data_IF_718014155499
#
_entry.id   IF_718014155499
#
_cell.length_a   1.000
_cell.length_b   1.000
_cell.length_c   1.000
_cell.angle_alpha   90.00
_cell.angle_beta   90.00
_cell.angle_gamma   90.00
#
_symmetry.space_group_name_H-M   'P 1'
#
loop_
_entity.id
_entity.type
_entity.pdbx_description
1 polymer ?
#
# COMPACT_ATOMS: atom_id res chain seq x y z
N UNK A 1 9.44 7.59 27.53
CA UNK A 1 9.32 8.46 26.37
C UNK A 1 10.05 7.84 25.30
N UNK A 2 8.92 6.78 24.02
CA UNK A 2 10.12 5.83 23.54
C UNK A 2 10.38 6.71 22.19
N UNK A 3 12.31 6.41 22.34
CA UNK A 3 12.96 7.11 21.26
C UNK A 3 12.40 6.25 19.60
N UNK A 4 11.28 6.62 19.18
CA UNK A 4 10.56 6.07 17.77
C UNK A 4 10.92 7.13 16.91
N UNK A 5 11.80 7.70 16.78
CA UNK A 5 11.98 8.79 15.48
C UNK A 5 12.96 8.66 15.29
N UNK A 6 13.90 7.77 14.88
CA UNK A 6 15.64 7.76 14.45
C UNK A 6 15.33 7.64 12.46
N UNK A 7 15.77 8.60 12.34
CA UNK A 7 15.73 8.88 10.58
C UNK A 7 16.50 8.18 9.95
N UNK A 8 16.22 7.19 9.49
CA UNK A 8 16.94 5.97 8.59
C UNK A 8 17.57 6.77 7.95
N UNK A 9 19.34 6.65 7.97
CA UNK A 9 20.41 7.19 7.07
C UNK A 9 20.18 6.40 5.54
N UNK A 10 20.76 7.27 4.46
CA UNK A 10 20.51 6.82 3.42
C UNK A 10 21.33 5.48 3.01
N UNK A 11 22.41 5.20 3.88
CA UNK A 11 22.98 3.79 3.93
C UNK A 11 21.99 2.58 4.06
N UNK A 12 21.28 3.09 5.03
CA UNK A 12 20.61 1.82 5.56
C UNK A 12 18.96 1.63 4.74
N UNK A 13 18.58 2.69 4.12
CA UNK A 13 17.65 2.56 2.93
C UNK A 13 18.38 1.78 1.35
N UNK A 14 19.53 2.15 1.30
CA UNK A 14 20.50 1.37 0.26
C UNK A 14 20.67 -0.46 0.57
N UNK A 15 20.68 -0.96 1.66
CA UNK A 15 21.30 -1.56 2.10
C UNK A 15 19.84 -2.99 2.05
N UNK A 16 18.41 -2.17 2.00
CA UNK A 16 17.10 -2.91 2.23
C UNK A 16 16.99 -3.15 0.72
N UNK A 17 17.24 -1.94 0.12
CA UNK A 17 16.90 -2.41 -1.95
C UNK A 17 17.36 -3.53 -2.29
N UNK A 18 19.04 -3.23 -2.26
CA UNK A 18 19.81 -4.46 -2.19
C UNK A 18 19.40 -6.03 -1.84
N UNK A 19 18.39 -6.20 -0.84
CA UNK A 19 17.90 -7.27 -0.20
C UNK A 19 16.67 -7.45 -0.83
N UNK A 20 15.86 -6.74 -1.45
CA UNK A 20 14.95 -7.01 -1.81
C UNK A 20 14.97 -7.08 -3.63
N UNK A 21 15.53 -7.14 -4.26
CA UNK A 21 16.22 -7.84 -5.41
C UNK A 21 16.33 -9.02 -5.76
N UNK A 22 17.02 -9.89 -4.76
CA UNK A 22 17.07 -11.29 -4.55
C UNK A 22 15.79 -12.28 -4.95
N UNK A 23 14.69 -11.72 -5.64
CA UNK A 23 13.03 -12.22 -5.14
C UNK A 23 12.25 -12.06 -6.63
N UNK A 24 12.71 -11.50 -7.47
CA UNK A 24 12.10 -11.27 -8.67
C UNK A 24 12.16 -12.53 -9.60
N UNK A 25 10.54 -12.87 -9.68
CA UNK A 25 10.03 -14.00 -10.42
C UNK A 25 10.00 -12.99 -12.11
N UNK A 26 10.70 -14.44 -13.14
CA UNK A 26 10.67 -13.56 -14.45
C UNK A 26 9.17 -12.82 -14.77
N UNK A 27 9.06 -11.58 -15.78
CA UNK A 27 8.27 -10.65 -15.95
C UNK A 27 7.04 -11.03 -17.45
N UNK A 28 7.08 -12.48 -16.50
CA UNK A 28 6.08 -12.91 -17.80
C UNK A 28 4.30 -12.71 -17.32
N UNK A 29 4.19 -11.59 -17.83
CA UNK A 29 2.23 -10.99 -17.80
C UNK A 29 2.30 -10.29 -16.31
N UNK A 30 2.53 -9.03 -16.48
CA UNK A 30 1.31 -7.98 -15.56
C UNK A 30 0.40 -8.09 -15.19
N UNK A 31 0.48 -9.10 -14.26
CA UNK A 31 -0.92 -9.23 -13.55
C UNK A 31 -1.22 -8.61 -12.34
N UNK A 32 -2.29 -8.18 -12.41
CA UNK A 32 -2.52 -6.83 -11.42
C UNK A 32 -3.15 -8.01 -10.08
N UNK A 33 -1.71 -8.04 -8.57
CA UNK A 33 -2.10 -8.64 -7.74
C UNK A 33 -2.38 -8.49 -6.67
N UNK A 34 -3.45 -8.84 -5.84
CA UNK A 34 -4.22 -8.27 -4.78
C UNK A 34 -4.58 -9.30 -4.48
N UNK A 35 -4.08 -9.00 -2.36
CA UNK A 35 -4.02 -10.26 -1.74
C UNK A 35 -5.18 -10.31 -0.99
N UNK A 36 -5.35 -11.50 -0.80
CA UNK A 36 -6.92 -11.65 -0.05
C UNK A 36 -7.24 -10.50 1.09
N UNK A 37 -6.13 -10.40 2.16
CA UNK A 37 -6.45 -9.10 2.97
C UNK A 37 -6.49 -7.62 2.29
N UNK A 38 -6.19 -7.36 1.30
CA UNK A 38 -6.32 -6.03 0.58
C UNK A 38 -7.56 -6.03 0.50
N UNK A 39 -8.05 -7.17 -0.71
CA UNK A 39 -9.47 -7.10 -0.91
C UNK A 39 -10.90 -7.47 0.49
N UNK A 40 -10.23 -8.02 1.26
CA UNK A 40 -11.22 -8.25 2.40
C UNK A 40 -11.11 -7.27 3.44
N UNK A 41 -10.18 -5.79 3.18
CA UNK A 41 -9.44 -4.80 4.36
C UNK A 41 -8.99 -5.40 5.44
N UNK A 42 -8.70 -6.55 5.76
CA UNK A 42 -7.84 -7.34 7.20
C UNK A 42 -6.84 -6.89 7.28
N UNK A 43 -6.79 -6.36 8.60
CA UNK A 43 -5.41 -6.01 9.59
C UNK A 43 -4.57 -7.44 9.94
N UNK A 44 -3.47 -7.87 9.43
CA UNK A 44 -2.67 -8.86 9.61
C UNK A 44 -1.30 -8.59 9.64
N UNK A 45 -0.24 -8.95 10.37
CA UNK A 45 0.99 -8.73 10.73
C UNK A 45 1.84 -8.46 9.02
N UNK A 46 1.16 -8.26 7.74
CA UNK A 46 2.07 -8.27 6.41
C UNK A 46 0.97 -7.13 6.54
N UNK A 47 0.33 -6.55 6.94
CA UNK A 47 -0.53 -5.46 6.31
C UNK A 47 -0.74 -3.83 7.42
N UNK A 48 -0.71 -2.90 6.98
CA UNK A 48 -0.65 -1.36 8.02
C UNK A 48 -2.51 -0.87 7.18
N UNK A 49 -3.27 -0.63 8.34
CA UNK A 49 -4.42 0.07 8.03
C UNK A 49 -4.54 1.03 9.12
N UNK A 50 -4.25 1.92 7.63
CA UNK A 50 -4.28 3.61 8.35
C UNK A 50 -5.83 4.58 8.01
N UNK A 51 -5.82 5.41 8.81
CA UNK A 51 -6.88 6.07 8.21
C UNK A 51 -6.62 7.75 7.58
N UNK A 52 -7.59 7.90 6.56
CA UNK A 52 -6.76 9.28 5.89
C UNK A 52 -8.09 10.27 5.69
N UNK A 53 -8.30 11.87 5.61
CA UNK A 53 -9.08 12.37 5.15
C UNK A 53 -8.92 12.61 3.11
N UNK A 54 -9.85 12.10 3.00
CA UNK A 54 -9.45 12.59 0.99
C UNK A 54 -11.13 13.56 0.85
N UNK A 55 -11.46 14.37 0.26
CA UNK A 55 -12.00 15.22 0.13
C UNK A 55 -13.22 15.50 0.89
N UNK A 56 -12.65 15.92 1.99
CA UNK A 56 -13.32 16.07 3.89
C UNK A 56 -14.27 14.58 3.91
N UNK A 57 -13.87 13.65 3.73
CA UNK A 57 -13.95 12.08 3.65
C UNK A 57 -13.03 11.51 4.33
N UNK A 58 -13.56 10.72 5.38
CA UNK A 58 -12.65 9.64 6.08
C UNK A 58 -12.83 8.38 4.86
N UNK A 59 -11.54 8.33 4.88
CA UNK A 59 -10.96 6.67 4.14
C UNK A 59 -10.18 6.07 4.80
N UNK A 60 -10.20 4.70 4.81
CA UNK A 60 -9.83 3.79 5.54
C UNK A 60 -8.40 3.33 4.26
N UNK A 61 -7.38 3.37 4.46
CA UNK A 61 -6.20 2.24 3.42
C UNK A 61 -5.59 1.53 4.39
N UNK A 62 -5.29 0.58 3.64
CA UNK A 62 -4.68 -0.95 3.65
C UNK A 62 -3.02 -0.91 2.73
N UNK A 63 -2.37 -0.86 3.70
CA UNK A 63 -0.98 -0.98 3.43
C UNK A 63 -0.71 -2.56 3.13
N UNK A 64 -0.57 -3.04 2.12
CA UNK A 64 -0.14 -4.44 1.91
C UNK A 64 1.10 -5.05 0.85
N UNK A 65 2.23 -5.68 1.64
CA UNK A 65 3.27 -6.13 1.21
C UNK A 65 2.90 -7.44 0.24
N UNK A 66 1.48 -7.84 0.05
CA UNK A 66 1.15 -8.70 -0.40
C UNK A 66 0.34 -8.31 -2.08
N UNK A 67 0.60 -7.42 -2.47
CA UNK A 67 -0.19 -6.61 -3.05
C UNK A 67 0.51 -5.91 -4.31
N UNK A 68 0.57 -5.77 -5.55
CA UNK A 68 1.34 -5.33 -6.46
C UNK A 68 0.34 -3.84 -6.78
N UNK A 69 -0.58 -3.84 -6.77
CA UNK A 69 -1.45 -2.58 -7.15
C UNK A 69 -2.07 -1.85 -6.21
N UNK A 70 -2.26 -0.94 -6.35
CA UNK A 70 -3.21 0.21 -5.40
C UNK A 70 -4.97 0.00 -5.78
N UNK A 71 -5.78 -0.14 -5.36
CA UNK A 71 -7.01 0.28 -5.32
C UNK A 71 -7.95 1.14 -4.49
N UNK A 72 -9.34 1.75 -5.07
CA UNK A 72 -10.02 2.37 -4.25
C UNK A 72 -12.07 2.29 -4.68
N UNK A 73 -12.62 1.46 -3.45
CA UNK A 73 -13.94 1.06 -3.89
C UNK A 73 -14.37 2.04 -4.70
N UNK A 74 -15.10 1.73 -5.03
CA UNK A 74 -15.83 2.32 -6.84
C UNK A 74 -16.43 3.09 -5.24
N UNK A 75 -17.53 3.15 -4.85
CA UNK A 75 -18.75 3.84 -4.22
C UNK A 75 -18.07 5.07 -3.15
N UNK A 76 -16.57 4.63 -2.62
CA UNK A 76 -15.67 6.12 -1.58
C UNK A 76 -15.67 6.60 -2.99
N UNK A 77 -14.70 6.67 -4.09
CA UNK A 77 -14.50 7.33 -5.52
C UNK A 77 -15.46 8.35 -6.02
N UNK A 78 -16.90 8.16 -6.13
CA UNK A 78 -18.01 8.25 -6.11
C UNK A 78 -18.77 9.65 -5.46
N UNK A 79 -18.71 8.94 -3.80
CA UNK A 79 -18.49 10.15 -2.74
C UNK A 79 -17.64 10.81 -2.74
N UNK A 80 -16.73 10.84 -3.11
CA UNK A 80 -15.66 11.76 -3.61
C UNK A 80 -15.78 13.08 -4.56
N UNK A 81 -16.21 13.01 -4.99
CA UNK A 81 -16.74 13.76 -6.75
C UNK A 81 -15.49 13.50 -7.29
N UNK A 82 -14.51 12.40 -7.51
CA UNK A 82 -13.19 12.69 -7.94
C UNK A 82 -13.48 12.24 -9.37
N UNK A 83 -13.38 13.26 -10.18
CA UNK A 83 -13.47 12.68 -11.83
C UNK A 83 -12.42 11.58 -12.29
N UNK A 84 -12.97 10.67 -12.71
CA UNK A 84 -12.04 9.03 -13.09
C UNK A 84 -12.10 9.27 -15.09
N UNK A 85 -10.38 9.16 -15.26
CA UNK A 85 -10.27 9.43 -16.39
C UNK A 85 -10.27 7.79 -16.90
N UNK A 86 -11.06 7.52 -18.05
CA UNK A 86 -11.07 5.88 -18.81
C UNK A 86 -9.32 5.43 -18.95
#
# INVERSE_FOLDING_TARGET
MGEHGEILTEDAIQAMELLDDQGAAPADQECCVLSTQAVSGTETPRTIRLRALVGNQVMLLLVDSGSTHSFISASFAERIATTTTP
#
